data_IF_698311807619
#
_entry.id   IF_698311807619
#
_cell.length_a   1.000
_cell.length_b   1.000
_cell.length_c   1.000
_cell.angle_alpha   90.00
_cell.angle_beta   90.00
_cell.angle_gamma   90.00
#
_symmetry.space_group_name_H-M   'P 1'
#
loop_
_entity.id
_entity.type
_entity.pdbx_description
1 polymer ?
#
# COMPACT_ATOMS: atom_id res chain seq x y z
N UNK A 1 -10.36 13.53 55.35
CA UNK A 1 -11.44 12.61 54.10
C UNK A 1 -11.24 13.40 52.83
N UNK A 2 -11.33 14.35 52.87
CA UNK A 2 -10.85 14.97 51.47
C UNK A 2 -9.53 14.73 50.39
N UNK A 3 -8.49 14.53 51.50
CA UNK A 3 -7.30 14.13 50.90
C UNK A 3 -7.14 13.30 50.34
N UNK A 4 -7.74 12.01 50.96
CA UNK A 4 -7.33 10.66 50.10
C UNK A 4 -8.61 10.62 49.57
N UNK A 5 -9.57 11.49 49.71
CA UNK A 5 -10.28 11.33 47.78
C UNK A 5 -9.67 11.22 47.05
N UNK A 6 -9.13 12.94 47.02
CA UNK A 6 -8.32 13.72 46.33
C UNK A 6 -6.49 12.55 45.24
N UNK A 7 -6.54 12.24 46.64
CA UNK A 7 -5.34 10.59 46.27
C UNK A 7 -5.74 9.82 45.41
N UNK A 8 -6.86 8.91 45.44
CA UNK A 8 -7.81 7.90 45.07
C UNK A 8 -8.25 8.09 43.73
N UNK A 9 -8.69 9.50 43.77
CA UNK A 9 -9.55 10.04 42.18
C UNK A 9 -7.84 10.00 41.41
N UNK A 10 -6.82 10.30 41.64
CA UNK A 10 -5.60 11.08 41.06
C UNK A 10 -4.82 9.37 41.04
N UNK A 11 -4.99 8.79 41.78
CA UNK A 11 -4.19 7.29 41.11
C UNK A 11 -5.58 7.00 40.02
N UNK A 12 -7.07 6.78 39.87
CA UNK A 12 -7.47 6.04 39.23
C UNK A 12 -7.07 7.39 38.01
N UNK A 13 -7.18 8.33 37.96
CA UNK A 13 -6.74 9.32 36.21
C UNK A 13 -5.19 8.48 36.01
N UNK A 14 -4.33 8.37 36.77
CA UNK A 14 -3.09 8.00 36.34
C UNK A 14 -3.16 6.42 35.77
N UNK A 15 -4.13 5.40 36.61
CA UNK A 15 -4.26 4.54 36.01
C UNK A 15 -4.60 4.43 34.49
N UNK A 16 -5.68 4.82 34.51
CA UNK A 16 -6.30 5.02 33.08
C UNK A 16 -5.72 5.77 31.86
N UNK A 17 -4.86 6.40 32.22
CA UNK A 17 -3.89 7.42 31.37
C UNK A 17 -3.10 6.41 31.13
N UNK A 18 -2.00 6.01 32.02
CA UNK A 18 -1.62 4.20 31.81
C UNK A 18 -2.13 3.17 30.58
N UNK A 19 -3.45 3.30 30.63
CA UNK A 19 -4.56 2.07 30.20
C UNK A 19 -4.67 2.25 28.94
N UNK A 20 -4.66 4.11 28.32
CA UNK A 20 -4.73 4.39 27.20
C UNK A 20 -3.61 4.32 26.19
N UNK A 21 -2.52 4.82 26.85
CA UNK A 21 -1.57 4.75 26.29
C UNK A 21 -0.74 3.16 25.73
N UNK A 22 -0.92 2.52 26.88
CA UNK A 22 -0.31 1.22 26.46
C UNK A 22 -1.28 0.63 25.16
N UNK A 23 -2.74 1.35 25.30
CA UNK A 23 -3.32 0.50 24.12
C UNK A 23 -3.16 1.24 23.03
N UNK A 24 -2.59 2.39 22.58
CA UNK A 24 -2.72 3.29 21.76
C UNK A 24 -0.96 2.77 21.22
N UNK A 25 0.06 2.62 21.94
CA UNK A 25 1.40 1.88 21.61
C UNK A 25 0.99 0.73 20.74
N UNK A 26 0.05 -0.26 21.32
CA UNK A 26 -0.31 -1.76 20.95
C UNK A 26 -0.53 -1.35 19.77
N UNK A 27 -1.63 -0.49 19.32
CA UNK A 27 -1.62 -0.21 17.87
C UNK A 27 -1.00 0.53 17.23
N UNK A 28 -0.39 1.15 17.17
CA UNK A 28 1.03 1.66 16.44
C UNK A 28 2.00 0.51 16.16
N UNK A 29 2.26 -0.22 16.81
CA UNK A 29 3.05 -1.72 16.74
C UNK A 29 2.02 -2.68 16.03
N UNK A 30 0.79 -2.73 16.14
CA UNK A 30 -0.01 -3.28 14.88
C UNK A 30 0.41 -2.58 13.50
N UNK A 31 -0.21 -1.70 13.56
CA UNK A 31 0.18 -0.78 12.43
C UNK A 31 1.88 -0.77 11.53
N UNK A 32 2.40 -0.68 12.34
CA UNK A 32 3.82 -0.47 11.60
C UNK A 32 4.54 -2.43 11.69
N UNK A 33 3.97 -2.89 12.05
CA UNK A 33 3.82 -4.30 11.70
C UNK A 33 3.21 -5.13 10.23
N UNK A 34 1.64 -4.64 10.07
CA UNK A 34 0.94 -4.55 8.75
C UNK A 34 1.74 -3.71 7.54
N UNK A 35 2.60 -2.70 7.96
CA UNK A 35 3.38 -1.90 7.15
C UNK A 35 4.42 -2.90 6.53
N UNK A 36 5.61 -3.55 7.40
CA UNK A 36 6.26 -4.81 7.23
C UNK A 36 6.05 -5.94 6.16
N UNK A 37 4.64 -6.14 6.10
CA UNK A 37 3.86 -7.62 5.56
C UNK A 37 4.06 -6.73 3.92
N UNK A 38 3.85 -5.43 3.81
CA UNK A 38 3.30 -5.05 2.60
C UNK A 38 4.73 -4.95 1.83
N UNK A 39 5.93 -4.68 2.70
CA UNK A 39 7.07 -4.15 2.22
C UNK A 39 7.50 -5.41 2.17
N UNK A 40 7.68 -6.48 2.35
CA UNK A 40 7.88 -7.47 1.98
C UNK A 40 7.54 -8.26 0.53
N UNK A 41 5.99 -7.68 0.41
CA UNK A 41 6.21 -8.45 -0.87
C UNK A 41 6.36 -7.48 -1.85
N UNK A 42 6.00 -6.14 -1.89
CA UNK A 42 6.73 -5.11 -2.56
C UNK A 42 8.25 -5.13 -3.22
N UNK A 43 8.79 -5.70 -2.34
CA UNK A 43 10.24 -6.01 -2.25
C UNK A 43 10.15 -7.21 -3.59
N UNK A 44 9.45 -8.36 -2.59
CA UNK A 44 9.44 -9.46 -4.00
C UNK A 44 8.78 -8.90 -5.75
N UNK A 45 8.08 -8.25 -5.67
CA UNK A 45 7.54 -7.45 -6.87
C UNK A 45 8.50 -6.92 -7.72
N UNK A 46 9.56 -5.77 -6.96
CA UNK A 46 10.74 -5.36 -7.62
C UNK A 46 12.37 -6.30 -7.54
N UNK A 47 11.96 -7.46 -6.95
CA UNK A 47 12.91 -8.31 -7.14
C UNK A 47 12.71 -9.52 -8.58
N UNK A 48 11.23 -9.25 -9.03
CA UNK A 48 11.11 -10.18 -9.67
C UNK A 48 11.36 -9.41 -11.60
N UNK A 49 11.06 -8.47 -11.52
CA UNK A 49 11.39 -7.54 -12.74
C UNK A 49 12.48 -7.62 -13.79
N UNK A 50 13.62 -7.47 -12.88
CA UNK A 50 14.55 -7.65 -13.44
C UNK A 50 14.92 -8.85 -14.19
N UNK A 51 14.40 -9.62 -13.57
CA UNK A 51 14.27 -11.28 -14.28
C UNK A 51 13.33 -11.12 -15.54
N UNK A 52 12.25 -10.76 -15.81
CA UNK A 52 11.10 -10.17 -16.78
C UNK A 52 11.80 -9.52 -17.26
N UNK A 53 12.81 -8.69 -17.68
CA UNK A 53 13.00 -7.67 -18.91
C UNK A 53 14.03 -8.47 -19.19
N UNK A 54 15.08 -8.95 -18.32
CA UNK A 54 16.32 -10.34 -19.08
C UNK A 54 15.45 -11.46 -19.95
N UNK A 55 14.64 -11.86 -19.43
CA UNK A 55 14.07 -12.69 -20.53
C UNK A 55 13.11 -12.26 -21.55
N UNK A 56 12.47 -11.52 -21.82
CA UNK A 56 11.93 -10.84 -22.49
C UNK A 56 12.79 -10.05 -23.48
N UNK A 57 14.17 -9.14 -23.14
CA UNK A 57 15.16 -9.11 -24.36
C UNK A 57 15.75 -10.29 -25.16
N UNK A 58 15.60 -11.17 -24.85
CA UNK A 58 16.18 -12.24 -25.59
C UNK A 58 14.91 -12.42 -26.70
N UNK A 59 13.76 -11.87 -27.07
CA UNK A 59 13.00 -12.14 -27.76
C UNK A 59 13.19 -11.18 -28.94
N UNK A 60 14.70 -10.20 -28.98
CA UNK A 60 14.87 -9.44 -30.16
C UNK A 60 13.48 -8.86 -30.83
N UNK A 61 12.41 -8.61 -30.79
CA UNK A 61 11.37 -7.94 -31.50
C UNK A 61 10.71 -7.43 -30.28
N UNK A 62 10.84 -7.17 -28.80
CA UNK A 62 9.80 -6.57 -28.47
C UNK A 62 10.23 -5.12 -27.79
N UNK A 63 8.88 -4.61 -27.93
CA UNK A 63 9.09 -2.55 -27.71
C UNK A 63 9.67 -2.36 -26.52
N UNK A 64 10.45 -1.88 -27.17
CA UNK A 64 11.99 -1.41 -26.13
C UNK A 64 11.37 -0.35 -25.13
N UNK A 65 10.40 0.88 -25.63
CA UNK A 65 9.89 1.69 -24.71
C UNK A 65 8.92 1.20 -24.24
N UNK A 66 8.19 -0.08 -23.89
CA UNK A 66 7.52 -1.12 -22.88
C UNK A 66 8.34 -1.13 -22.23
N UNK A 67 9.52 -2.01 -22.12
CA UNK A 67 10.45 -2.26 -21.13
C UNK A 67 10.97 -1.46 -20.66
N UNK A 68 11.56 -0.19 -21.06
CA UNK A 68 12.03 0.70 -20.43
C UNK A 68 10.78 1.67 -19.23
N UNK A 69 9.56 1.99 -19.88
CA UNK A 69 8.35 2.39 -19.05
C UNK A 69 7.95 1.10 -17.30
N UNK A 70 8.26 -0.18 -17.75
CA UNK A 70 8.10 -1.45 -16.91
C UNK A 70 9.51 -0.72 -15.97
N UNK A 71 10.92 -0.84 -16.29
CA UNK A 71 12.03 0.02 -15.50
C UNK A 71 12.07 1.03 -14.56
N UNK A 72 11.64 2.01 -15.61
CA UNK A 72 11.09 3.23 -15.06
C UNK A 72 9.90 3.27 -13.81
N UNK A 73 8.96 2.77 -14.07
CA UNK A 73 8.08 2.83 -12.91
C UNK A 73 8.23 1.61 -11.72
N UNK A 74 9.22 0.74 -11.89
CA UNK A 74 9.95 -0.36 -11.29
C UNK A 74 11.16 0.76 -10.00
N UNK A 75 11.59 1.48 -10.76
CA UNK A 75 12.79 1.97 -9.86
C UNK A 75 12.11 3.22 -8.91
N UNK A 76 10.85 3.50 -9.52
CA UNK A 76 9.81 4.73 -8.68
C UNK A 76 9.73 4.60 -7.65
N UNK A 77 8.46 3.09 -7.98
CA UNK A 77 8.16 2.19 -6.55
C UNK A 77 9.17 1.79 -5.88
N UNK A 78 10.68 1.24 -6.00
CA UNK A 78 11.51 0.73 -5.03
C UNK A 78 12.42 2.16 -4.63
N UNK A 79 11.84 3.15 -4.90
CA UNK A 79 12.18 4.70 -4.48
C UNK A 79 11.14 5.31 -3.54
N UNK A 80 10.59 4.77 -3.27
CA UNK A 80 8.82 4.75 -2.48
C UNK A 80 9.09 5.57 -1.44
N UNK A 81 9.15 6.61 -0.56
CA UNK A 81 9.31 6.60 1.30
C UNK A 81 7.55 6.54 1.60
N UNK A 82 7.32 5.76 2.60
CA UNK A 82 6.18 5.41 3.12
C UNK A 82 5.11 4.94 2.97
N UNK A 83 3.72 4.66 3.29
CA UNK A 83 2.73 3.50 2.86
C UNK A 83 2.32 4.44 2.05
N UNK A 84 1.94 6.04 2.05
CA UNK A 84 1.21 6.88 0.77
C UNK A 84 2.05 7.24 -0.63
N UNK A 85 3.47 7.28 -0.43
CA UNK A 85 3.95 7.32 -1.92
C UNK A 85 4.14 6.02 -2.48
N UNK A 86 4.16 5.00 -1.73
CA UNK A 86 4.23 3.68 -1.97
C UNK A 86 3.09 3.46 -2.75
N UNK A 87 1.88 3.58 -2.11
CA UNK A 87 0.78 3.45 -2.92
C UNK A 87 0.51 3.93 -4.61
N UNK A 88 0.77 5.14 -4.46
CA UNK A 88 0.40 5.92 -5.93
C UNK A 88 1.83 5.15 -6.56
N UNK A 89 3.05 5.11 -6.27
CA UNK A 89 4.08 4.46 -7.29
C UNK A 89 4.24 2.97 -7.75
N UNK A 90 3.28 2.41 -7.04
CA UNK A 90 2.86 0.87 -7.05
C UNK A 90 1.79 0.79 -8.30
N UNK A 91 0.85 2.00 -8.21
CA UNK A 91 -0.10 1.98 -8.68
C UNK A 91 0.53 2.40 -10.23
N UNK A 92 1.35 3.43 -10.32
CA UNK A 92 2.30 3.43 -11.83
C UNK A 92 2.36 2.62 -12.59
N UNK A 93 3.37 1.16 -11.66
CA UNK A 93 3.99 -0.14 -11.55
C UNK A 93 2.77 -0.99 -12.19
N UNK A 94 2.15 -0.98 -11.56
CA UNK A 94 0.39 -1.98 -12.11
C UNK A 94 0.12 -1.44 -13.11
N UNK A 95 -0.26 -0.54 -12.93
CA UNK A 95 -0.84 0.19 -14.94
C UNK A 95 0.77 -0.60 -15.88
N UNK A 96 2.18 0.18 -16.02
CA UNK A 96 3.07 -0.27 -16.29
C UNK A 96 2.99 -2.05 -17.04
N UNK A 97 3.38 -3.10 -15.72
CA UNK A 97 3.32 -4.12 -15.90
C UNK A 97 1.60 -4.77 -16.89
N UNK A 98 0.40 -4.02 -16.27
CA UNK A 98 -0.41 -4.57 -17.37
C UNK A 98 -0.56 -3.95 -18.68
N UNK A 99 0.09 -3.36 -18.99
CA UNK A 99 0.03 -2.37 -20.56
C UNK A 99 1.67 -3.21 -21.13
N UNK A 100 2.25 -3.86 -20.12
CA UNK A 100 3.22 -5.13 -20.95
C UNK A 100 2.67 -6.18 -21.02
N UNK A 101 2.06 -6.97 -20.66
CA UNK A 101 1.62 -7.95 -20.46
C UNK A 101 0.23 -8.12 -21.77
N UNK A 102 -0.65 -6.48 -21.59
CA UNK A 102 -1.44 -6.72 -22.90
C UNK A 102 -0.66 -6.63 -23.90
N UNK A 103 0.24 -6.03 -24.26
CA UNK A 103 1.27 -5.99 -25.35
C UNK A 103 1.95 -7.65 -25.67
N UNK A 104 2.41 -8.04 -24.69
CA UNK A 104 2.98 -9.48 -25.01
C UNK A 104 1.66 -10.50 -25.07
N UNK A 105 0.71 -10.45 -25.65
CA UNK A 105 -0.17 -11.52 -25.70
C UNK A 105 -0.17 -11.34 -27.73
N UNK A 106 0.48 -10.34 -28.18
CA UNK A 106 0.80 -10.11 -29.94
C UNK A 106 2.00 -10.72 -30.45
N UNK A 107 2.86 -11.21 -29.23
CA UNK A 107 4.33 -11.95 -29.36
C UNK A 107 4.03 -13.59 -28.72
N UNK A 108 3.63 -14.47 -29.96
CA UNK A 108 3.45 -15.88 -29.76
C UNK A 108 4.55 -16.61 -28.89
N UNK A 109 6.08 -15.93 -29.53
CA UNK A 109 7.15 -16.22 -28.77
C UNK A 109 7.36 -15.93 -27.25
N UNK A 110 7.12 -15.21 -26.76
CA UNK A 110 6.34 -14.81 -25.59
C UNK A 110 5.36 -15.40 -24.70
N UNK A 111 4.51 -15.65 -25.33
CA UNK A 111 3.09 -16.39 -24.79
C UNK A 111 3.40 -17.49 -24.58
N UNK A 112 4.36 -18.00 -25.22
CA UNK A 112 4.93 -19.92 -25.57
C UNK A 112 5.84 -19.55 -24.37
N UNK A 113 6.77 -18.93 -24.22
CA UNK A 113 7.74 -19.00 -23.02
C UNK A 113 7.32 -19.38 -21.85
N UNK A 114 7.77 -20.47 -21.28
CA UNK A 114 7.59 -20.81 -19.54
C UNK A 114 7.67 -19.74 -18.44
N UNK A 115 9.31 -19.18 -18.61
CA UNK A 115 9.70 -18.24 -17.98
C UNK A 115 8.61 -16.94 -17.68
N UNK A 116 8.44 -16.93 -18.71
CA UNK A 116 7.53 -15.65 -19.20
C UNK A 116 6.12 -15.96 -18.42
N UNK A 117 5.87 -16.94 -18.33
CA UNK A 117 4.11 -17.26 -17.91
C UNK A 117 4.55 -17.21 -16.34
N UNK A 118 5.66 -17.95 -15.97
CA UNK A 118 6.13 -18.24 -14.63
C UNK A 118 6.24 -16.52 -13.94
N UNK A 119 6.81 -15.76 -14.36
CA UNK A 119 6.97 -14.34 -14.23
C UNK A 119 5.18 -13.75 -13.89
N UNK A 120 4.65 -13.77 -14.53
CA UNK A 120 4.13 -13.42 -14.75
C UNK A 120 2.57 -13.67 -13.99
N UNK A 121 2.24 -15.17 -13.47
CA UNK A 121 1.73 -15.78 -12.43
C UNK A 121 2.61 -15.30 -10.97
N UNK A 122 3.73 -15.50 -10.98
CA UNK A 122 4.31 -14.93 -9.47
C UNK A 122 4.16 -13.07 -9.11
N UNK A 123 3.68 -12.31 -10.30
CA UNK A 123 3.72 -10.77 -10.32
C UNK A 123 2.47 -10.75 -10.33
N UNK A 124 1.59 -11.46 -10.60
CA UNK A 124 0.09 -11.51 -10.71
C UNK A 124 -0.59 -11.59 -9.06
N UNK A 125 0.58 -13.12 -8.55
CA UNK A 125 0.59 -13.60 -7.28
C UNK A 125 0.71 -12.64 -6.46
N UNK A 126 1.75 -11.82 -6.42
CA UNK A 126 2.51 -10.67 -5.64
C UNK A 126 1.25 -9.50 -5.24
N UNK A 127 0.94 -9.16 -6.79
CA UNK A 127 -0.20 -8.10 -6.54
C UNK A 127 -1.58 -8.42 -5.69
N UNK A 128 -2.26 -9.51 -5.73
CA UNK A 128 -3.06 -9.95 -5.12
C UNK A 128 -2.92 -10.00 -3.90
N UNK A 129 -1.39 -10.26 -3.56
CA UNK A 129 -1.14 -10.19 -1.74
C UNK A 129 -1.09 -9.19 -0.99
N UNK A 130 -0.29 -8.14 -2.05
CA UNK A 130 -0.54 -6.84 -1.70
C UNK A 130 -1.88 -6.35 -1.41
N UNK A 131 -2.54 -6.64 -2.87
CA UNK A 131 -3.95 -6.47 -2.31
C UNK A 131 -4.71 -6.91 -1.11
N UNK A 132 -4.51 -7.86 -0.43
CA UNK A 132 -5.23 -8.06 0.34
C UNK A 132 -4.42 -8.02 2.02
N UNK A 133 -3.01 -7.55 1.95
CA UNK A 133 -2.33 -6.90 2.61
C UNK A 133 -2.46 -5.02 2.88
N UNK A 134 -3.04 -4.63 2.19
CA UNK A 134 -3.24 -3.53 2.42
C UNK A 134 -4.65 -3.01 2.75
N UNK A 135 -5.35 -4.27 2.90
CA UNK A 135 -6.71 -4.09 3.35
C UNK A 135 -6.62 -4.09 4.49
N UNK A 136 -5.90 -5.56 5.22
CA UNK A 136 -5.36 -5.50 6.47
C UNK A 136 -4.83 -4.12 7.35
N UNK A 137 -3.79 -3.67 6.27
CA UNK A 137 -2.80 -2.57 7.07
C UNK A 137 -3.78 -1.34 7.06
N UNK A 138 -4.97 -1.12 6.11
CA UNK A 138 -5.49 0.60 6.03
C UNK A 138 -6.21 -0.23 7.41
N UNK A 139 -7.04 -0.72 7.54
CA UNK A 139 -7.83 -1.07 8.61
C UNK A 139 -7.17 -1.49 10.08
N UNK A 140 -6.33 -1.37 10.32
CA UNK A 140 -5.15 -1.34 11.48
C UNK A 140 -5.08 0.10 11.62
N UNK A 141 -4.16 0.61 10.60
CA UNK A 141 -3.93 2.13 10.47
C UNK A 141 -5.30 3.29 10.45
N UNK A 142 -6.39 2.52 10.18
CA UNK A 142 -8.04 3.58 10.52
C UNK A 142 -8.27 3.11 11.86
N UNK A 143 -7.90 2.04 12.63
CA UNK A 143 -8.62 1.95 13.90
C UNK A 143 -7.52 2.59 14.97
N UNK A 144 -6.21 2.84 14.62
CA UNK A 144 -5.09 3.58 15.43
C UNK A 144 -5.62 4.87 14.80
N UNK A 145 -5.92 5.75 14.01
CA UNK A 145 -6.26 7.06 13.87
C UNK A 145 -7.30 7.50 14.49
N UNK A 146 -8.59 6.53 14.64
CA UNK A 146 -10.13 6.62 15.20
C UNK A 146 -9.09 6.51 16.85
N UNK A 147 -8.40 5.44 17.16
CA UNK A 147 -8.39 5.86 18.47
C UNK A 147 -7.63 7.06 19.36
N UNK A 148 -6.63 7.77 18.09
CA UNK A 148 -5.76 9.14 18.17
C UNK A 148 -6.40 10.45 18.17
N UNK A 149 -7.71 10.07 18.00
CA UNK A 149 -8.99 11.03 17.55
C UNK A 149 -9.60 10.75 18.79
N UNK A 150 -10.40 10.16 19.33
CA UNK A 150 -11.03 9.71 20.15
C UNK A 150 -10.56 10.15 21.77
N UNK A 151 -12.24 10.56 22.19
CA UNK A 151 -11.92 10.86 23.88
C UNK A 151 -11.46 9.37 24.49
N UNK A 152 -10.46 9.04 25.09
CA UNK A 152 -9.76 9.90 25.86
C UNK A 152 -8.34 9.99 25.30
N UNK A 153 -8.00 9.23 23.75
CA UNK A 153 -7.28 8.96 22.75
C UNK A 153 -6.52 10.13 23.03
N UNK A 154 -7.22 11.05 22.54
CA UNK A 154 -7.04 12.22 21.99
C UNK A 154 -5.99 13.38 22.68
N UNK A 155 -6.15 12.81 23.98
CA UNK A 155 -5.57 13.96 25.22
C UNK A 155 -4.19 13.48 25.05
N UNK A 156 -4.45 11.94 25.34
CA UNK A 156 -3.12 11.12 25.82
C UNK A 156 -2.22 11.38 24.02
N UNK A 157 -2.81 11.57 22.97
CA UNK A 157 -1.82 11.31 21.81
C UNK A 157 -1.32 12.42 21.64
N UNK A 158 -1.85 13.49 21.31
CA UNK A 158 -1.22 14.87 21.80
C UNK A 158 0.04 15.31 22.46
N UNK A 159 -0.11 14.57 24.04
CA UNK A 159 1.08 15.04 24.98
C UNK A 159 2.24 14.03 24.46
N UNK A 160 1.38 12.71 24.09
CA UNK A 160 2.82 11.65 24.26
C UNK A 160 3.59 11.39 22.87
N UNK A 161 2.69 12.43 21.67
CA UNK A 161 3.26 12.45 20.20
C UNK A 161 2.56 11.57 19.32
N UNK A 162 1.99 10.63 19.70
CA UNK A 162 1.23 10.00 18.84
C UNK A 162 0.59 10.49 17.65
N UNK A 163 1.41 10.26 16.47
CA UNK A 163 0.56 11.15 14.69
C UNK A 163 -0.07 9.57 14.19
N UNK A 164 -1.22 9.83 13.64
CA UNK A 164 -1.95 9.66 12.50
C UNK A 164 -1.47 8.76 11.58
N UNK A 165 -1.26 7.33 11.30
CA UNK A 165 -0.60 6.61 10.62
C UNK A 165 -1.23 6.72 8.86
N UNK A 166 -0.27 6.80 8.25
CA UNK A 166 -1.14 7.26 6.49
C UNK A 166 -1.46 6.15 6.30
N UNK A 167 -2.51 6.26 5.50
CA UNK A 167 -3.13 4.75 4.69
C UNK A 167 -2.07 4.46 3.33
N UNK A 168 -2.35 3.35 2.94
CA UNK A 168 -1.91 2.71 1.66
C UNK A 168 -2.89 2.79 0.67
N UNK A 169 -3.04 3.96 -0.48
CA UNK A 169 -3.80 3.95 -1.31
C UNK A 169 -3.33 4.09 -2.54
N UNK A 170 -3.67 3.11 -3.69
CA UNK A 170 -3.71 3.11 -4.76
C UNK A 170 -4.26 3.95 -5.52
N UNK A 171 -4.10 5.34 -5.87
CA UNK A 171 -4.51 6.17 -6.21
C UNK A 171 -4.49 6.12 -8.03
N UNK A 172 -5.73 5.89 -8.56
CA UNK A 172 -6.01 5.57 -9.91
C UNK A 172 -6.37 7.29 -9.96
N UNK A 173 -5.64 8.17 -11.31
CA UNK A 173 -6.22 9.20 -11.75
C UNK A 173 -7.04 9.03 -12.71
N UNK A 174 -8.08 8.82 -12.08
CA UNK A 174 -9.55 8.75 -13.10
C UNK A 174 -10.82 8.07 -11.83
N UNK A 175 -10.64 7.39 -10.77
CA UNK A 175 -11.71 7.05 -9.82
C UNK A 175 -12.74 7.88 -9.37
N UNK A 176 -11.81 9.27 -9.17
CA UNK A 176 -12.98 10.34 -8.80
C UNK A 176 -13.56 11.22 -10.05
N UNK A 177 -13.37 10.56 -11.41
CA UNK A 177 -13.64 11.46 -12.78
C UNK A 177 -15.13 10.49 -12.68
N UNK A 178 -16.46 11.59 -12.34
CA UNK A 178 -18.04 11.38 -12.95
C UNK A 178 -18.07 10.88 -14.34
N UNK A 179 -18.37 10.24 -14.91
CA UNK A 179 -18.27 9.82 -16.63
C UNK A 179 -19.44 11.20 -16.86
N UNK A 180 -18.89 11.70 -17.68
CA UNK A 180 -20.18 12.95 -18.02
C UNK A 180 -20.41 11.93 -19.29
N UNK A 181 -22.31 11.45 -19.09
CA UNK A 181 -23.15 11.05 -19.66
C UNK A 181 -23.60 11.95 -20.30
N UNK A 182 -22.89 12.07 -21.77
CA UNK A 182 -24.14 12.70 -22.66
C UNK A 182 -25.39 11.88 -23.08
N UNK A 183 -26.51 12.64 -22.96
CA UNK A 183 -27.39 11.94 -22.99
C UNK A 183 -28.51 12.66 -24.61
N UNK A 184 -27.45 13.65 -25.23
CA UNK A 184 -27.51 14.25 -26.72
C UNK A 184 -28.00 12.98 -27.47
N UNK A 185 -28.90 11.90 -27.09
CA UNK A 185 -29.65 11.72 -28.34
C UNK A 185 -30.34 13.01 -29.53
N UNK A 186 -29.07 12.82 -30.65
CA UNK A 186 -29.90 13.54 -31.57
C UNK A 186 -31.42 12.93 -32.01
N UNK A 187 -32.09 13.89 -32.12
CA UNK A 187 -33.71 14.21 -32.37
C UNK A 187 -34.11 14.25 -33.78
#
# INVERSE_FOLDING_TARGET
MSVLFTIGLLAVLVFWAIGVYNRLVGLRNQVTNGWKQIDVQLKRRHDLIPNLVSTVKGAMEFEKGTLEAVITARNRAAAATGPADAGRKEGELTQALGRFFALAENYPQLTANTNVRALQEELSGTENKIGFARQFYNDIATKYNTATQVIPGNLIAGVAGFRPAELFEITEPGERAVPKVDLSMKG
#
